data_IF_054378696913
#
_entry.id   IF_054378696913
#
_cell.length_a   1.000
_cell.length_b   1.000
_cell.length_c   1.000
_cell.angle_alpha   90.00
_cell.angle_beta   90.00
_cell.angle_gamma   90.00
#
_symmetry.space_group_name_H-M   'P 1'
#
loop_
_entity.id
_entity.type
_entity.pdbx_description
1 polymer ?
#
# COMPACT_ATOMS: atom_id res chain seq x y z
N UNK A 1 -1.49 16.21 -13.13
CA UNK A 1 -0.87 15.16 -14.10
C UNK A 1 -1.72 15.42 -15.34
N UNK A 2 -0.48 15.52 -16.83
CA UNK A 2 -1.45 15.43 -17.51
C UNK A 2 -0.76 14.43 -18.29
N UNK A 3 -1.87 13.68 -19.38
CA UNK A 3 -1.12 12.59 -20.30
C UNK A 3 -1.45 12.33 -21.65
N UNK A 4 -0.73 12.29 -22.52
CA UNK A 4 -1.30 13.06 -23.99
C UNK A 4 -0.94 11.86 -24.62
N UNK A 5 -1.78 11.20 -25.99
CA UNK A 5 -1.41 9.93 -26.71
C UNK A 5 -0.64 10.73 -28.02
N UNK A 6 0.30 10.02 -28.71
CA UNK A 6 0.75 10.49 -30.24
C UNK A 6 0.59 8.92 -30.96
N UNK A 7 0.43 9.28 -31.58
CA UNK A 7 0.16 8.22 -32.75
C UNK A 7 -1.32 8.31 -33.16
N UNK A 8 -2.69 9.09 -32.46
CA UNK A 8 -3.81 9.75 -32.52
C UNK A 8 -4.06 9.97 -34.32
N UNK A 9 -3.61 11.15 -34.24
CA UNK A 9 -3.35 11.66 -35.73
C UNK A 9 -3.40 10.71 -37.04
N UNK A 10 -2.03 10.23 -37.24
CA UNK A 10 -2.02 8.99 -38.10
C UNK A 10 -2.97 8.05 -38.48
N UNK A 11 -3.67 7.74 -37.13
CA UNK A 11 -4.83 6.56 -36.78
C UNK A 11 -6.21 7.39 -37.17
N UNK A 12 -6.17 8.81 -37.23
CA UNK A 12 -7.40 9.34 -37.69
C UNK A 12 -7.55 9.26 -38.85
N UNK A 13 -6.34 9.51 -39.81
CA UNK A 13 -6.46 9.48 -41.57
C UNK A 13 -6.70 8.22 -41.94
N UNK A 14 -6.52 7.38 -41.45
CA UNK A 14 -6.09 5.71 -41.86
C UNK A 14 -8.03 5.11 -41.78
N UNK A 15 -8.70 5.34 -40.31
CA UNK A 15 -9.69 4.36 -40.14
C UNK A 15 -10.86 5.93 -40.29
N UNK A 16 -11.96 4.69 -39.95
CA UNK A 16 -13.32 5.37 -39.65
C UNK A 16 -13.60 6.34 -38.79
N UNK A 17 -14.46 7.45 -38.59
CA UNK A 17 -14.66 7.91 -37.68
C UNK A 17 -15.03 7.33 -35.93
N UNK A 18 -16.33 6.01 -36.34
CA UNK A 18 -16.53 5.41 -35.56
C UNK A 18 -15.80 4.60 -34.78
N UNK A 19 -14.87 3.68 -35.38
CA UNK A 19 -13.68 2.65 -35.59
C UNK A 19 -12.79 3.63 -34.27
N UNK A 20 -12.30 5.07 -34.99
CA UNK A 20 -11.14 5.81 -33.84
C UNK A 20 -11.97 5.96 -32.57
N UNK A 21 -13.59 6.64 -32.72
CA UNK A 21 -13.96 6.91 -31.27
C UNK A 21 -14.21 5.53 -30.52
N UNK A 22 -14.33 4.48 -30.92
CA UNK A 22 -14.42 3.52 -29.98
C UNK A 22 -12.96 3.39 -29.48
N UNK A 23 -12.08 3.10 -30.21
CA UNK A 23 -10.59 3.12 -29.58
C UNK A 23 -10.24 3.92 -28.69
N UNK A 24 -10.63 5.22 -29.14
CA UNK A 24 -10.22 6.24 -28.27
C UNK A 24 -10.73 6.68 -26.25
N UNK A 25 -12.81 5.72 -26.85
CA UNK A 25 -12.87 5.48 -25.62
C UNK A 25 -12.66 4.45 -25.06
N UNK A 26 -12.24 3.38 -25.22
CA UNK A 26 -11.73 1.83 -24.90
C UNK A 26 -10.42 2.47 -23.95
N UNK A 27 -9.27 3.73 -24.79
CA UNK A 27 -8.09 3.50 -24.09
C UNK A 27 -8.48 4.98 -22.83
N UNK A 28 -9.09 5.72 -22.97
CA UNK A 28 -9.46 6.54 -22.28
C UNK A 28 -10.13 5.87 -20.76
N UNK A 29 -11.28 4.86 -21.19
CA UNK A 29 -11.76 3.98 -19.51
C UNK A 29 -10.52 3.52 -19.30
N UNK A 30 -9.58 2.89 -19.91
CA UNK A 30 -8.21 2.31 -19.57
C UNK A 30 -7.14 3.53 -18.40
N UNK A 31 -6.94 4.65 -19.15
CA UNK A 31 -6.42 5.37 -18.08
C UNK A 31 -7.10 5.91 -17.20
N UNK A 32 -8.16 6.22 -16.98
CA UNK A 32 -9.18 6.37 -15.81
C UNK A 32 -9.02 5.21 -15.08
N UNK A 33 -9.32 3.85 -15.63
CA UNK A 33 -9.21 3.34 -14.69
C UNK A 33 -8.10 3.22 -13.72
N UNK A 34 -6.38 3.38 -14.19
CA UNK A 34 -5.42 3.37 -13.47
C UNK A 34 -5.22 4.76 -12.62
N UNK A 35 -5.59 5.48 -13.09
CA UNK A 35 -5.93 7.07 -12.19
C UNK A 35 -6.89 6.76 -11.03
N UNK A 36 -7.75 6.65 -11.45
CA UNK A 36 -8.76 6.13 -9.76
C UNK A 36 -8.12 4.83 -8.74
N UNK A 37 -7.53 3.82 -9.54
CA UNK A 37 -7.27 2.80 -8.94
C UNK A 37 -5.73 3.65 -7.51
N UNK A 38 -5.08 4.53 -8.34
CA UNK A 38 -4.48 5.14 -7.14
C UNK A 38 -5.00 6.19 -6.89
N UNK A 39 -5.92 6.61 -6.25
CA UNK A 39 -6.83 7.74 -5.85
C UNK A 39 -6.60 9.34 -6.42
N UNK A 40 -6.44 9.65 -7.33
CA UNK A 40 -6.52 9.77 -8.76
C UNK A 40 -7.84 10.58 -9.01
N UNK A 41 -8.02 11.98 -9.45
CA UNK A 41 -9.41 12.16 -9.86
C UNK A 41 -8.86 12.87 -11.32
N UNK A 42 -10.25 12.39 -12.49
CA UNK A 42 -9.95 12.64 -13.76
C UNK A 42 -10.47 13.55 -13.90
N UNK A 43 -10.14 14.98 -14.05
CA UNK A 43 -10.54 15.99 -14.70
C UNK A 43 -11.58 16.58 -15.47
N UNK A 44 -10.77 16.66 -16.67
CA UNK A 44 -11.69 16.29 -17.72
C UNK A 44 -9.89 16.04 -19.23
N UNK A 45 -10.99 15.40 -20.37
CA UNK A 45 -10.13 15.32 -21.40
C UNK A 45 -10.24 16.35 -21.95
N UNK A 46 -8.71 16.73 -22.78
CA UNK A 46 -8.72 17.99 -23.66
C UNK A 46 -8.50 17.26 -24.92
N UNK A 47 -9.23 17.04 -25.77
CA UNK A 47 -8.80 16.44 -27.20
C UNK A 47 -8.65 14.84 -27.04
N UNK A 48 -7.00 14.18 -26.96
CA UNK A 48 -6.55 12.90 -27.25
C UNK A 48 -5.80 13.30 -25.32
N UNK A 49 -5.66 14.68 -24.74
CA UNK A 49 -5.06 14.37 -23.52
C UNK A 49 -6.04 13.88 -22.31
N UNK A 50 -5.56 13.27 -21.46
CA UNK A 50 -6.06 13.57 -19.98
C UNK A 50 -5.46 14.50 -18.93
N UNK A 51 -6.23 14.81 -18.25
CA UNK A 51 -6.23 15.68 -17.15
C UNK A 51 -6.83 14.97 -15.97
N UNK A 52 -5.71 14.85 -14.76
CA UNK A 52 -5.76 14.05 -13.57
C UNK A 52 -5.31 14.91 -12.60
N UNK A 53 -5.87 15.05 -11.26
CA UNK A 53 -5.31 15.42 -9.80
C UNK A 53 -5.58 14.37 -9.23
N UNK A 54 -4.15 15.02 -8.12
CA UNK A 54 -3.85 14.05 -6.88
C UNK A 54 -3.90 15.35 -5.80
N UNK A 55 -4.83 14.48 -4.77
CA UNK A 55 -4.90 15.57 -3.33
C UNK A 55 -6.07 15.98 -3.40
N UNK A 56 -7.02 16.62 -4.52
CA UNK A 56 -8.28 16.79 -4.81
C UNK A 56 -9.35 15.32 -4.61
N UNK A 57 -10.48 15.76 -3.36
CA UNK A 57 -10.67 17.04 -2.74
C UNK A 57 -9.80 16.62 -1.12
N UNK A 58 -9.17 16.07 -1.31
CA UNK A 58 -7.95 15.49 -0.15
C UNK A 58 -6.53 15.71 0.14
N UNK A 59 -5.88 16.37 0.14
CA UNK A 59 -4.88 16.53 -0.14
C UNK A 59 -3.92 15.41 1.01
N UNK A 60 -3.00 14.30 0.42
CA UNK A 60 -2.01 13.70 0.89
C UNK A 60 -0.94 13.68 0.60
N UNK A 61 0.18 13.19 2.19
CA UNK A 61 1.18 13.70 1.81
C UNK A 61 2.48 12.51 0.46
N UNK A 62 1.77 11.51 0.24
CA UNK A 62 2.07 10.63 -0.88
C UNK A 62 1.02 11.32 -2.25
N UNK A 63 0.54 11.87 -2.54
CA UNK A 63 0.35 12.66 -3.78
C UNK A 63 0.89 12.32 -4.95
N UNK A 64 2.22 12.79 -4.83
CA UNK A 64 2.86 13.01 -5.95
C UNK A 64 3.51 11.75 -6.09
N UNK A 65 3.96 10.94 -5.24
CA UNK A 65 4.23 9.20 -5.62
C UNK A 65 2.89 8.59 -5.86
N UNK A 66 1.71 8.64 -5.63
CA UNK A 66 0.36 8.24 -6.47
C UNK A 66 0.49 8.27 -7.95
N UNK A 67 0.88 10.02 -8.18
CA UNK A 67 0.60 10.62 -9.50
C UNK A 67 1.80 9.91 -10.53
N UNK A 68 2.52 9.35 -9.60
CA UNK A 68 4.10 8.46 -10.87
C UNK A 68 3.66 7.14 -10.87
N UNK A 69 3.02 6.47 -9.67
CA UNK A 69 2.85 5.00 -9.95
C UNK A 69 1.44 4.91 -10.90
N UNK A 70 0.45 5.65 -11.03
CA UNK A 70 -0.20 5.79 -12.39
C UNK A 70 0.02 6.35 -13.44
N UNK A 71 0.87 7.20 -13.35
CA UNK A 71 1.47 7.23 -14.90
C UNK A 71 2.91 6.02 -15.61
N UNK A 72 3.50 4.98 -14.72
CA UNK A 72 4.00 4.05 -14.79
C UNK A 72 2.78 3.16 -15.12
N UNK A 73 1.72 2.85 -14.21
CA UNK A 73 0.85 1.98 -14.47
C UNK A 73 -0.21 2.02 -15.81
N UNK A 74 0.15 3.04 -16.21
CA UNK A 74 -0.99 3.89 -17.41
C UNK A 74 -0.14 3.38 -18.56
N UNK A 75 1.39 3.85 -18.68
CA UNK A 75 2.04 3.13 -19.99
C UNK A 75 1.94 1.57 -19.95
N UNK A 76 1.99 0.95 -18.89
CA UNK A 76 2.15 -0.29 -18.66
C UNK A 76 1.05 -0.58 -18.99
N UNK A 77 -0.26 -0.69 -18.87
CA UNK A 77 -1.78 -0.68 -19.43
C UNK A 77 -1.75 -0.59 -21.05
N UNK A 78 -0.77 0.86 -21.83
CA UNK A 78 -1.35 0.99 -22.78
C UNK A 78 -0.08 0.15 -23.75
N UNK A 79 0.58 -0.53 -23.31
CA UNK A 79 1.86 -1.17 -23.60
C UNK A 79 0.97 -2.80 -23.66
N UNK A 80 0.35 -2.82 -23.09
CA UNK A 80 -0.65 -4.45 -23.06
C UNK A 80 -2.02 -4.12 -24.28
N UNK A 81 -2.51 -2.89 -24.34
CA UNK A 81 -3.27 -2.69 -24.89
C UNK A 81 -2.83 -2.65 -26.89
N UNK A 82 -1.59 -2.39 -26.80
CA UNK A 82 -0.94 -2.18 -28.23
C UNK A 82 -0.71 -3.90 -28.66
N UNK A 83 0.12 -4.39 -27.46
CA UNK A 83 0.00 -5.95 -27.59
C UNK A 83 -1.38 -6.80 -28.13
N UNK A 84 -2.47 -6.40 -27.83
CA UNK A 84 -3.47 -7.17 -28.15
C UNK A 84 -4.36 -6.57 -29.22
N UNK A 85 -3.86 -5.40 -29.92
CA UNK A 85 -4.11 -4.53 -31.05
C UNK A 85 -3.36 -5.47 -31.81
N UNK A 86 -2.04 -5.41 -32.08
CA UNK A 86 -0.95 -5.74 -32.63
C UNK A 86 -1.26 -7.41 -33.24
N UNK A 87 -2.00 -7.99 -32.31
CA UNK A 87 -2.06 -9.58 -32.16
C UNK A 87 -3.49 -10.02 -32.97
N UNK A 88 -4.23 -8.89 -33.13
CA UNK A 88 -5.60 -8.81 -34.02
C UNK A 88 -5.03 -8.23 -35.51
N UNK A 89 -4.25 -7.05 -35.65
CA UNK A 89 -4.33 -6.83 -36.87
C UNK A 89 -2.49 -6.37 -36.56
N UNK A 90 -1.80 -6.98 -37.39
CA UNK A 90 -0.55 -6.50 -37.75
C UNK A 90 0.15 -5.27 -38.10
N UNK A 91 -0.39 -4.93 -38.89
CA UNK A 91 -0.51 -3.26 -39.41
C UNK A 91 -1.21 -2.38 -38.46
N UNK A 92 -1.76 -2.56 -37.32
CA UNK A 92 -2.34 -1.28 -36.18
C UNK A 92 -0.76 -0.67 -35.57
N UNK A 93 -1.28 0.71 -36.01
CA UNK A 93 -0.54 1.53 -35.30
C UNK A 93 -0.18 1.65 -34.06
N UNK A 94 0.78 1.30 -33.40
CA UNK A 94 1.24 1.23 -31.96
C UNK A 94 0.77 2.66 -31.40
N UNK A 95 0.20 2.93 -30.53
CA UNK A 95 -0.34 3.83 -29.80
C UNK A 95 1.02 4.23 -28.44
N UNK A 96 1.58 5.91 -28.76
CA UNK A 96 1.84 6.31 -27.36
C UNK A 96 1.91 7.06 -26.90
N UNK A 97 2.08 7.21 -25.00
CA UNK A 97 1.81 8.08 -24.63
C UNK A 97 2.87 9.07 -24.01
N UNK A 98 2.73 9.81 -23.76
CA UNK A 98 3.51 11.00 -22.60
C UNK A 98 3.20 11.99 -21.79
N UNK A 99 3.50 11.79 -20.94
CA UNK A 99 3.28 12.45 -18.95
C UNK A 99 3.51 13.44 -18.64
N UNK A 100 3.54 14.71 -18.50
CA UNK A 100 3.99 15.55 -17.55
C UNK A 100 3.24 15.58 -15.97
N UNK A 101 4.12 15.80 -14.89
CA UNK A 101 3.38 15.36 -13.46
C UNK A 101 4.07 16.88 -12.98
N UNK A 102 2.91 17.81 -12.24
CA UNK A 102 4.58 18.41 -11.17
C UNK A 102 3.08 18.94 -9.93
N UNK A 103 4.25 19.16 -8.89
CA UNK A 103 3.07 19.21 -7.84
C UNK A 103 3.58 20.85 -7.23
N UNK A 104 2.02 21.42 -6.70
CA UNK A 104 1.93 22.30 -6.40
C UNK A 104 1.07 23.27 -5.73
N UNK A 105 0.65 24.61 -5.07
CA UNK A 105 -0.41 25.11 -5.09
C UNK A 105 -1.52 25.34 -6.40
N UNK A 106 -2.86 25.08 -5.67
CA UNK A 106 -4.09 25.04 -6.81
C UNK A 106 -5.13 25.65 -6.25
N UNK A 107 -5.84 26.72 -6.71
CA UNK A 107 -7.47 27.12 -6.30
C UNK A 107 -8.45 25.75 -6.95
N UNK A 108 -9.15 25.16 -6.23
CA UNK A 108 -10.37 24.48 -6.50
C UNK A 108 -11.63 24.82 -6.05
N UNK A 109 -12.44 25.06 -6.83
CA UNK A 109 -13.75 25.02 -6.44
C UNK A 109 -14.44 23.91 -6.24
N UNK A 110 -15.22 24.21 -5.25
CA UNK A 110 -16.01 22.80 -4.69
C UNK A 110 -17.70 23.64 -4.87
N UNK A 111 -18.14 23.40 -5.96
CA UNK A 111 -19.53 23.77 -6.36
C UNK A 111 -20.25 22.78 -5.94
N UNK A 112 -20.66 22.16 -4.62
CA UNK A 112 -21.67 21.35 -3.96
C UNK A 112 -23.11 21.27 -4.72
N UNK A 113 -23.25 22.84 -5.99
CA UNK A 113 -25.03 23.13 -5.99
C UNK A 113 -25.20 22.57 -7.11
N UNK A 114 -24.97 21.96 -8.24
CA UNK A 114 -25.25 21.48 -9.62
C UNK A 114 -24.52 20.89 -10.45
N UNK A 115 -25.81 20.07 -10.97
CA UNK A 115 -25.44 18.54 -12.17
C UNK A 115 -24.46 18.81 -12.93
N UNK A 116 -23.47 19.99 -13.04
CA UNK A 116 -22.17 19.85 -14.05
C UNK A 116 -20.78 20.08 -13.31
N UNK A 117 -20.33 19.21 -13.33
CA UNK A 117 -19.24 18.90 -12.37
C UNK A 117 -17.80 19.08 -13.55
N UNK A 118 -17.07 20.26 -13.30
CA UNK A 118 -16.08 21.59 -13.81
C UNK A 118 -15.63 21.78 -12.69
N UNK A 119 -14.86 20.84 -12.16
CA UNK A 119 -13.81 21.43 -11.00
C UNK A 119 -12.80 22.77 -11.37
N UNK A 120 -13.05 24.06 -11.14
CA UNK A 120 -11.99 25.16 -12.11
C UNK A 120 -11.02 24.95 -10.96
N UNK A 121 -9.91 24.40 -11.54
CA UNK A 121 -8.93 23.98 -11.13
C UNK A 121 -7.78 25.07 -11.87
N UNK A 122 -7.34 26.04 -10.91
CA UNK A 122 -6.20 27.52 -11.51
C UNK A 122 -5.00 26.77 -10.60
N UNK A 123 -3.77 27.39 -11.18
CA UNK A 123 -2.84 27.46 -11.01
C UNK A 123 -1.90 27.51 -11.68
N UNK A 124 -0.62 28.06 -11.15
CA UNK A 124 0.80 27.69 -11.92
C UNK A 124 1.34 26.36 -12.06
N UNK A 125 1.12 25.59 -10.97
CA UNK A 125 1.21 23.73 -11.16
C UNK A 125 0.77 23.48 -12.14
N UNK A 126 -0.68 23.98 -12.77
CA UNK A 126 -1.36 23.21 -13.72
C UNK A 126 -0.83 23.29 -14.97
N UNK A 127 -0.80 24.97 -15.26
CA UNK A 127 0.17 25.41 -16.46
C UNK A 127 1.35 24.50 -16.53
N UNK A 128 2.67 24.28 -15.56
CA UNK A 128 4.04 23.72 -15.53
C UNK A 128 3.38 22.31 -16.17
N UNK A 129 2.52 21.21 -15.33
CA UNK A 129 2.66 19.89 -15.82
C UNK A 129 2.30 20.22 -16.96
N UNK A 130 1.18 20.75 -17.60
CA UNK A 130 0.63 20.78 -19.12
C UNK A 130 1.96 20.84 -19.76
N UNK A 131 2.88 21.83 -19.50
CA UNK A 131 4.07 22.21 -20.38
C UNK A 131 4.80 21.14 -19.91
N UNK A 132 5.13 20.71 -19.51
CA UNK A 132 6.33 19.47 -19.53
C UNK A 132 5.61 18.15 -19.89
N UNK A 133 4.55 17.94 -20.03
CA UNK A 133 3.79 16.94 -20.97
C UNK A 133 3.73 17.41 -22.64
N UNK A 134 3.83 18.42 -22.84
CA UNK A 134 4.18 18.81 -24.14
C UNK A 134 5.26 19.19 -24.77
N UNK A 135 6.78 18.88 -23.92
CA UNK A 135 7.90 18.75 -24.20
C UNK A 135 8.30 17.32 -23.46
N UNK A 136 7.67 16.47 -23.14
CA UNK A 136 7.89 15.42 -22.91
C UNK A 136 8.13 14.38 -24.49
N UNK A 137 9.22 13.49 -24.02
CA UNK A 137 9.34 12.40 -25.39
C UNK A 137 8.49 11.49 -25.56
N UNK A 138 7.79 10.63 -26.20
CA UNK A 138 7.25 9.87 -26.33
C UNK A 138 7.57 8.48 -25.46
N UNK A 139 6.71 7.81 -24.76
CA UNK A 139 6.67 7.09 -24.00
C UNK A 139 7.34 7.48 -22.80
N UNK A 140 7.78 8.73 -22.23
CA UNK A 140 8.37 9.32 -20.99
C UNK A 140 7.82 9.51 -19.92
N UNK A 141 8.12 10.09 -19.08
CA UNK A 141 7.19 10.67 -18.00
C UNK A 141 7.98 11.50 -16.99
N UNK A 142 7.85 12.86 -17.47
CA UNK A 142 8.58 14.18 -17.19
C UNK A 142 7.92 14.94 -15.80
N UNK A 143 9.15 14.86 -14.35
CA UNK A 143 8.40 15.69 -13.31
C UNK A 143 9.06 16.64 -13.05
N UNK A 144 8.19 17.86 -12.43
CA UNK A 144 8.77 18.92 -12.06
C UNK A 144 9.52 19.10 -10.31
N UNK A 145 10.66 19.68 -10.15
CA UNK A 145 10.97 19.80 -9.07
C UNK A 145 10.51 19.42 -7.99
N UNK A 146 9.08 20.24 -7.61
CA UNK A 146 8.35 19.79 -6.69
C UNK A 146 8.16 18.49 -6.48
N UNK A 147 7.70 17.69 -7.55
CA UNK A 147 7.16 16.11 -7.04
C UNK A 147 8.74 15.32 -7.17
N UNK A 148 9.96 15.61 -8.25
CA UNK A 148 11.13 14.76 -7.65
C UNK A 148 11.43 15.09 -6.21
N UNK A 149 11.54 15.89 -5.56
CA UNK A 149 11.89 16.17 -4.41
C UNK A 149 11.17 15.33 -3.83
N UNK A 150 10.02 15.55 -3.60
CA UNK A 150 9.09 14.34 -3.01
C UNK A 150 9.30 13.18 -3.08
N UNK A 151 9.52 12.68 -4.22
CA UNK A 151 9.47 10.99 -4.72
C UNK A 151 11.52 10.55 -5.50
N UNK A 152 12.22 11.57 -4.88
CA UNK A 152 13.41 11.03 -4.97
C UNK A 152 13.87 10.04 -4.48
N UNK A 153 13.23 9.31 -3.32
CA UNK A 153 13.55 8.10 -2.42
C UNK A 153 12.84 7.30 -2.98
N UNK A 154 11.40 7.30 -3.71
CA UNK A 154 11.13 5.70 -4.13
C UNK A 154 10.98 5.75 -5.36
N UNK A 155 11.60 6.60 -6.41
CA UNK A 155 11.30 6.66 -7.83
C UNK A 155 13.11 6.74 -8.13
N UNK A 156 13.34 6.07 -9.74
CA UNK A 156 14.83 6.29 -10.33
C UNK A 156 14.56 7.50 -11.00
N UNK A 157 16.16 8.49 -10.89
CA UNK A 157 15.32 9.60 -11.81
C UNK A 157 16.63 10.16 -12.85
N UNK A 158 16.10 10.87 -14.20
CA UNK A 158 17.75 11.06 -14.54
C UNK A 158 17.34 12.16 -14.91
N UNK A 159 17.51 13.01 -15.17
CA UNK A 159 18.53 14.81 -14.62
C UNK A 159 18.29 14.98 -16.16
N UNK A 160 17.55 16.23 -16.49
CA UNK A 160 17.47 16.98 -17.27
C UNK A 160 18.14 18.12 -17.80
N UNK A 161 18.56 18.35 -18.68
CA UNK A 161 19.17 20.30 -18.90
C UNK A 161 17.79 21.52 -19.08
N UNK A 162 17.84 21.94 -18.50
CA UNK A 162 17.15 23.27 -17.60
C UNK A 162 16.16 23.20 -18.50
N UNK A 163 14.50 22.92 -18.72
CA UNK A 163 13.73 23.47 -19.89
C UNK A 163 13.16 24.73 -19.69
N UNK A 164 13.27 25.86 -20.65
CA UNK A 164 12.75 26.94 -21.49
C UNK A 164 11.25 26.66 -21.94
N UNK A 165 10.37 27.03 -21.04
CA UNK A 165 9.24 26.63 -21.19
C UNK A 165 8.21 28.15 -22.13
N UNK A 166 7.38 27.71 -22.85
CA UNK A 166 6.63 28.88 -23.12
C UNK A 166 5.87 29.79 -22.00
N UNK A 167 6.16 31.34 -22.05
CA UNK A 167 5.55 31.95 -21.06
C UNK A 167 6.39 31.87 -19.33
N UNK A 168 7.24 31.22 -19.28
CA UNK A 168 8.23 30.87 -18.01
C UNK A 168 9.30 32.00 -18.41
N UNK A 169 9.91 32.63 -17.28
CA UNK A 169 10.83 33.70 -17.44
C UNK A 169 12.27 32.87 -16.83
N UNK A 170 12.13 32.26 -16.50
CA UNK A 170 13.24 31.04 -15.70
C UNK A 170 13.23 29.82 -16.41
N UNK A 171 14.05 29.13 -16.74
CA UNK A 171 14.41 27.96 -16.53
C UNK A 171 13.52 26.55 -15.67
N UNK A 172 13.08 26.17 -16.55
CA UNK A 172 12.51 24.53 -15.13
C UNK A 172 13.53 23.39 -15.05
N UNK A 173 13.62 23.11 -13.89
CA UNK A 173 14.59 22.04 -13.78
C UNK A 173 13.32 21.01 -14.31
N UNK A 174 13.41 19.79 -14.62
CA UNK A 174 12.82 18.46 -15.16
C UNK A 174 13.85 17.37 -14.78
N UNK A 175 12.64 16.04 -14.83
CA UNK A 175 13.23 14.62 -14.47
C UNK A 175 12.58 13.80 -15.06
N UNK A 176 12.93 12.57 -15.94
CA UNK A 176 12.77 11.28 -16.54
C UNK A 176 12.31 10.72 -15.28
N UNK A 177 10.99 10.07 -15.22
CA UNK A 177 11.04 8.85 -14.56
C UNK A 177 11.23 7.67 -14.92
N UNK A 178 12.26 6.74 -14.19
CA UNK A 178 13.00 5.75 -14.95
C UNK A 178 12.25 4.41 -15.02
N UNK A 179 11.84 4.10 -13.24
CA UNK A 179 11.01 3.49 -12.44
C UNK A 179 11.29 3.42 -11.11
N UNK A 180 11.03 2.04 -10.37
CA UNK A 180 11.23 2.21 -9.01
C UNK A 180 12.38 2.20 -8.56
N UNK A 181 12.54 2.63 -7.25
CA UNK A 181 14.06 2.43 -6.71
C UNK A 181 14.23 0.79 -6.43
N UNK A 182 15.20 0.21 -6.47
CA UNK A 182 15.33 -1.69 -6.72
C UNK A 182 15.69 -1.80 -4.98
N UNK A 183 15.13 -0.91 -4.21
CA UNK A 183 15.63 -1.20 -2.49
C UNK A 183 13.72 -1.11 -1.98
N UNK A 184 13.21 -0.17 -2.65
CA UNK A 184 11.88 0.06 -2.04
C UNK A 184 11.13 -1.26 -1.90
N UNK A 185 11.01 -2.62 -2.01
CA UNK A 185 9.96 -3.62 -1.78
C UNK A 185 8.82 -3.20 -1.10
N UNK A 186 7.94 -1.95 -1.25
CA UNK A 186 6.52 -2.03 -0.82
C UNK A 186 5.70 -0.80 -1.28
N UNK A 187 5.08 -0.98 -2.01
CA UNK A 187 4.01 -0.15 -2.52
C UNK A 187 3.56 1.03 -2.21
N UNK A 188 4.18 1.51 -0.95
CA UNK A 188 3.24 2.64 0.15
C UNK A 188 4.14 3.50 0.22
N UNK A 189 5.32 3.37 0.66
CA UNK A 189 6.58 4.12 1.73
C UNK A 189 6.59 5.27 0.80
N UNK A 190 6.20 6.14 1.11
CA UNK A 190 6.43 7.37 1.23
C UNK A 190 7.37 7.77 2.20
N UNK A 191 8.90 8.19 2.17
CA UNK A 191 9.89 8.64 3.10
C UNK A 191 9.25 9.50 3.99
N UNK A 192 8.78 9.37 5.13
CA UNK A 192 8.33 10.49 5.89
C UNK A 192 9.99 11.46 6.66
N UNK A 193 9.56 12.74 6.14
CA UNK A 193 10.88 13.39 6.40
C UNK A 193 11.67 14.17 5.41
N UNK A 194 12.38 14.97 5.69
CA UNK A 194 13.74 15.33 4.60
C UNK A 194 14.77 14.52 5.10
N UNK A 195 15.19 13.91 4.19
CA UNK A 195 16.62 13.10 3.88
C UNK A 195 18.13 14.23 4.35
N UNK A 196 18.59 12.89 5.85
CA UNK A 196 19.73 14.49 6.05
C UNK A 196 19.45 15.09 6.87
N UNK A 197 18.35 15.41 7.51
CA UNK A 197 18.23 16.32 8.31
C UNK A 197 17.60 16.13 9.32
N UNK A 198 18.64 15.47 10.20
CA UNK A 198 18.10 15.33 11.72
C UNK A 198 17.58 16.42 12.31
N UNK A 199 16.58 16.84 12.41
CA UNK A 199 16.10 17.83 13.20
C UNK A 199 15.70 16.71 15.01
N UNK A 200 16.58 17.72 16.11
CA UNK A 200 16.17 17.12 16.80
C UNK A 200 14.79 17.06 17.48
N UNK A 201 13.84 15.77 18.33
CA UNK A 201 12.86 16.05 18.74
C UNK A 201 12.50 16.96 19.59
N UNK A 202 11.98 17.96 19.24
CA UNK A 202 11.46 19.03 20.50
C UNK A 202 10.29 18.67 20.81
N UNK A 203 9.99 18.87 22.34
CA UNK A 203 8.72 18.70 23.09
C UNK A 203 7.97 17.63 23.34
N UNK A 204 8.53 16.72 22.61
CA UNK A 204 7.49 15.24 22.88
C UNK A 204 8.32 13.85 24.16
N UNK A 205 8.85 14.88 25.04
CA UNK A 205 9.96 13.98 26.35
C UNK A 205 8.87 12.87 27.11
N UNK A 206 7.45 13.42 27.20
CA UNK A 206 6.36 12.82 28.14
C UNK A 206 5.92 11.34 26.77
N UNK A 207 5.43 11.89 25.62
CA UNK A 207 5.07 11.03 25.20
C UNK A 207 5.86 9.73 24.69
N UNK A 208 7.18 9.89 24.63
CA UNK A 208 8.10 9.26 24.68
C UNK A 208 8.42 8.32 25.97
N UNK A 209 8.63 9.11 26.86
CA UNK A 209 8.62 8.11 28.35
C UNK A 209 7.18 7.20 28.57
N UNK A 210 6.13 7.71 28.19
CA UNK A 210 4.75 6.81 28.07
C UNK A 210 5.07 5.45 27.14
N UNK A 211 5.60 5.96 26.07
CA UNK A 211 5.71 4.65 25.00
C UNK A 211 6.98 3.65 25.40
N UNK A 212 8.06 4.51 26.10
CA UNK A 212 9.13 3.16 26.51
C UNK A 212 8.77 2.76 27.99
N UNK A 213 7.78 3.26 29.00
CA UNK A 213 7.47 2.51 30.04
C UNK A 213 6.72 1.52 29.62
N UNK A 214 5.53 1.52 28.74
CA UNK A 214 4.06 0.95 28.25
C UNK A 214 5.32 -0.33 27.86
N UNK A 215 6.16 0.10 26.80
CA UNK A 215 6.91 -1.46 26.24
C UNK A 215 7.81 -1.98 27.39
N UNK A 216 8.56 -1.25 28.32
CA UNK A 216 9.15 -1.72 29.35
C UNK A 216 7.82 -3.15 29.86
N UNK A 217 6.85 -2.60 30.02
CA UNK A 217 5.64 -3.20 30.48
C UNK A 217 5.59 -4.35 29.96
N UNK A 218 5.64 -4.42 28.78
CA UNK A 218 5.31 -5.46 27.52
C UNK A 218 6.15 -6.32 27.81
N UNK A 219 7.41 -6.40 28.03
CA UNK A 219 8.66 -7.38 28.00
C UNK A 219 8.55 -8.00 29.77
N UNK A 220 8.05 -7.04 30.95
CA UNK A 220 8.35 -7.72 32.14
C UNK A 220 7.06 -8.39 31.69
N UNK A 221 5.48 -8.04 31.64
CA UNK A 221 4.23 -8.95 31.86
C UNK A 221 3.84 -10.31 30.44
N UNK A 222 4.80 -10.01 29.90
CA UNK A 222 4.80 -10.23 28.71
C UNK A 222 3.56 -10.94 27.84
N UNK A 223 2.53 -9.56 28.02
CA UNK A 223 1.05 -9.15 27.68
C UNK A 223 1.47 -8.33 26.39
N UNK A 224 0.39 -8.50 25.28
CA UNK A 224 0.27 -7.49 24.06
C UNK A 224 -0.09 -6.37 25.08
N UNK A 225 0.35 -4.83 24.15
CA UNK A 225 -0.09 -3.81 24.61
C UNK A 225 -0.05 -2.84 23.15
N UNK A 226 -1.33 -2.18 23.28
CA UNK A 226 -1.72 -1.08 22.11
C UNK A 226 -1.65 0.18 22.44
N UNK A 227 -0.84 0.84 21.66
CA UNK A 227 -0.56 2.35 21.98
C UNK A 227 -1.21 3.10 20.31
N UNK A 228 -2.02 4.08 20.42
CA UNK A 228 -2.76 4.49 19.26
C UNK A 228 -2.05 5.92 19.72
N UNK A 229 -0.97 6.83 18.86
CA UNK A 229 -0.44 7.89 18.69
C UNK A 229 -1.58 8.68 18.04
N UNK A 230 -2.28 9.74 18.43
CA UNK A 230 -2.93 10.21 17.56
C UNK A 230 -2.37 11.88 17.54
N UNK A 231 -2.92 12.26 16.81
CA UNK A 231 -2.38 13.81 16.23
C UNK A 231 -2.61 14.03 14.61
N UNK A 232 -2.63 15.57 14.65
CA UNK A 232 -3.16 16.55 13.09
C UNK A 232 -2.03 15.74 12.14
N UNK A 233 -1.89 15.68 10.66
CA UNK A 233 -1.15 15.23 9.58
C UNK A 233 -0.03 16.33 10.02
N UNK A 234 1.57 15.74 9.57
CA UNK A 234 3.02 16.53 9.90
C UNK A 234 3.23 16.98 11.16
N UNK A 235 2.19 16.56 12.44
CA UNK A 235 2.34 17.13 13.65
C UNK A 235 4.12 16.40 14.28
N UNK A 236 4.53 15.07 13.52
CA UNK A 236 5.71 14.60 13.95
C UNK A 236 5.38 12.96 14.35
N UNK A 237 4.15 12.80 14.30
CA UNK A 237 3.82 11.32 14.73
C UNK A 237 5.10 9.93 14.55
N UNK A 238 4.90 9.64 12.87
CA UNK A 238 6.08 9.49 12.90
C UNK A 238 7.57 9.48 12.64
N UNK A 239 7.48 10.64 13.28
CA UNK A 239 9.11 11.02 13.64
C UNK A 239 9.15 10.39 15.52
N UNK A 240 8.07 10.74 15.78
CA UNK A 240 8.33 9.68 17.67
C UNK A 240 8.28 8.57 17.57
N UNK A 241 7.39 7.80 16.66
CA UNK A 241 7.77 6.32 16.32
C UNK A 241 9.44 5.76 15.79
N UNK A 242 9.84 6.93 15.45
CA UNK A 242 11.00 6.35 14.07
C UNK A 242 11.95 6.51 15.85
N UNK A 243 11.83 7.79 16.54
CA UNK A 243 12.87 8.06 17.85
C UNK A 243 12.77 6.88 18.76
N UNK A 244 11.08 6.57 19.06
CA UNK A 244 11.31 5.52 20.39
C UNK A 244 11.65 4.29 19.72
N UNK A 245 11.89 3.71 18.28
CA UNK A 245 12.25 2.78 17.97
C UNK A 245 13.71 2.64 18.03
N UNK A 246 14.11 3.41 17.36
CA UNK A 246 15.98 4.06 17.06
C UNK A 246 16.34 3.53 19.27
N UNK A 247 16.14 4.44 19.98
CA UNK A 247 16.27 4.11 21.43
C UNK A 247 15.85 2.95 21.81
N UNK A 248 14.89 2.01 21.68
CA UNK A 248 14.92 0.52 22.29
C UNK A 248 15.80 -0.47 21.30
N UNK A 249 16.16 -0.33 20.33
CA UNK A 249 17.47 -0.30 19.52
C UNK A 249 18.59 -0.42 20.06
N UNK A 250 18.76 0.92 20.17
CA UNK A 250 20.25 1.47 21.42
C UNK A 250 20.65 0.82 22.15
N UNK A 251 19.32 0.50 23.07
CA UNK A 251 19.24 0.12 24.72
C UNK A 251 19.85 -1.06 24.58
N UNK A 252 18.79 -1.89 23.52
CA UNK A 252 19.46 -3.12 23.50
C UNK A 252 20.95 -3.87 22.82
N UNK A 253 21.29 -2.87 22.28
CA UNK A 253 22.64 -2.48 21.78
C UNK A 253 23.47 -2.90 22.94
N UNK A 254 23.40 -1.76 24.09
CA UNK A 254 23.78 -1.69 25.05
C UNK A 254 24.25 -2.53 26.29
N UNK A 255 23.24 -3.14 26.76
CA UNK A 255 22.68 -3.94 27.56
C UNK A 255 24.16 -5.37 27.58
N UNK A 256 25.03 -5.37 27.78
CA UNK A 256 26.55 -6.50 27.64
C UNK A 256 26.65 -7.20 29.03
N UNK A 257 25.87 -6.98 29.98
CA UNK A 257 25.59 -7.94 31.20
C UNK A 257 24.14 -8.69 31.62
N UNK A 258 24.12 -9.99 32.02
CA UNK A 258 23.81 -11.00 32.70
C UNK A 258 21.74 -10.68 32.67
N UNK A 259 21.30 -9.66 32.24
CA UNK A 259 20.08 -9.51 31.93
C UNK A 259 19.59 -9.21 30.52
N UNK A 260 19.57 -10.24 29.60
CA UNK A 260 19.29 -9.90 27.94
C UNK A 260 17.98 -9.48 27.68
N UNK A 261 18.04 -7.91 27.63
CA UNK A 261 16.65 -7.29 26.74
C UNK A 261 17.17 -7.39 25.08
N UNK A 262 16.55 -8.77 24.75
CA UNK A 262 16.84 -8.78 23.28
C UNK A 262 15.93 -7.97 22.53
N UNK A 263 16.70 -7.24 21.47
CA UNK A 263 16.61 -5.83 20.42
C UNK A 263 14.67 -6.57 19.83
N UNK A 264 14.06 -5.84 19.97
CA UNK A 264 12.80 -6.11 19.46
C UNK A 264 12.99 -6.33 17.57
N UNK A 265 12.16 -7.01 17.37
CA UNK A 265 11.91 -7.37 15.83
C UNK A 265 10.75 -6.00 15.50
N UNK A 266 11.29 -5.14 14.97
CA UNK A 266 10.06 -4.15 14.15
C UNK A 266 9.48 -5.08 12.60
N UNK A 267 8.14 -4.95 12.74
CA UNK A 267 7.30 -5.05 11.57
C UNK A 267 6.31 -3.94 10.98
N UNK A 268 6.54 -2.98 9.86
CA UNK A 268 5.83 -2.06 9.68
C UNK A 268 4.99 -2.06 8.44
N UNK A 269 3.55 -1.54 8.33
CA UNK A 269 2.85 -1.85 7.62
C UNK A 269 2.26 -0.71 7.69
N UNK A 270 1.24 0.18 6.45
CA UNK A 270 0.59 0.98 6.49
C UNK A 270 -0.24 0.59 6.04
N UNK A 271 -1.48 1.58 6.08
CA UNK A 271 -2.77 1.52 5.57
C UNK A 271 -2.97 2.95 4.61
N UNK A 272 -3.48 2.10 3.51
CA UNK A 272 -3.09 3.25 2.45
C UNK A 272 -4.67 3.80 2.16
N UNK A 273 -4.93 4.80 2.10
CA UNK A 273 -5.98 5.74 1.84
C UNK A 273 -7.39 5.37 0.71
N UNK A 274 -6.45 4.73 -0.02
CA UNK A 274 -7.08 3.96 -1.55
C UNK A 274 -6.18 3.01 -2.35
N UNK A 275 -7.10 2.16 -3.20
CA UNK A 275 -6.62 1.06 -4.43
C UNK A 275 -7.47 0.02 -4.07
N UNK A 276 -7.49 -1.40 -4.87
CA UNK A 276 -8.29 -2.35 -4.36
C UNK A 276 -6.87 -2.96 -3.24
N UNK A 277 -7.86 -3.54 -2.45
CA UNK A 277 -7.23 -4.83 -1.95
C UNK A 277 -6.83 -3.90 -0.19
N UNK A 278 -7.46 -2.93 0.22
CA UNK A 278 -6.92 -1.75 1.23
C UNK A 278 -7.41 -2.92 2.32
N UNK A 279 -8.13 -3.79 2.66
CA UNK A 279 -8.23 -4.15 4.24
C UNK A 279 -6.90 -4.64 4.82
N UNK A 280 -6.35 -5.43 4.48
CA UNK A 280 -5.16 -5.94 4.67
C UNK A 280 -3.68 -5.67 4.53
N UNK A 281 -3.77 -4.43 3.68
CA UNK A 281 -2.69 -4.02 3.23
C UNK A 281 -1.16 -4.07 3.66
N UNK A 282 -1.32 -3.37 5.28
CA UNK A 282 -0.33 -3.09 5.75
C UNK A 282 0.06 -4.27 6.47
N UNK A 283 -0.76 -5.86 6.31
CA UNK A 283 0.04 -7.49 6.70
C UNK A 283 0.78 -7.60 5.39
N UNK A 284 0.45 -7.35 4.26
CA UNK A 284 1.31 -7.28 2.98
C UNK A 284 2.53 -7.25 3.15
N UNK A 285 2.52 -5.75 3.66
CA UNK A 285 3.90 -5.27 4.05
C UNK A 285 4.99 -5.91 4.97
N UNK A 286 3.66 -5.83 6.35
CA UNK A 286 4.80 -6.41 7.26
C UNK A 286 5.65 -7.93 6.69
N UNK A 287 4.52 -9.02 5.67
CA UNK A 287 5.19 -10.05 5.00
C UNK A 287 6.22 -9.95 4.15
N UNK A 288 6.18 -9.07 3.49
CA UNK A 288 7.13 -8.57 2.38
C UNK A 288 8.93 -8.27 3.10
N UNK A 289 8.15 -7.11 4.14
CA UNK A 289 9.94 -7.11 5.12
C UNK A 289 10.28 -8.72 5.73
N UNK A 290 9.27 -9.31 5.87
CA UNK A 290 10.25 -10.60 6.59
C UNK A 290 10.41 -11.30 6.09
N UNK A 291 10.04 -11.16 4.53
CA UNK A 291 10.56 -12.50 3.53
C UNK A 291 12.13 -11.41 2.85
N UNK A 292 11.97 -10.79 2.74
CA UNK A 292 12.63 -9.49 2.31
C UNK A 292 14.09 -9.58 2.90
N UNK A 293 14.11 -10.02 4.14
CA UNK A 293 15.14 -9.55 5.16
C UNK A 293 16.08 -11.31 5.08
N UNK A 294 15.88 -12.08 4.64
CA UNK A 294 16.48 -13.34 4.47
C UNK A 294 16.71 -13.88 2.82
N UNK A 295 16.67 -12.33 1.65
CA UNK A 295 17.25 -12.69 0.33
C UNK A 295 18.27 -12.50 0.27
N UNK A 296 19.52 -12.90 1.14
CA UNK A 296 20.89 -12.85 0.71
C UNK A 296 21.32 -13.96 -0.32
N UNK A 297 20.08 -14.98 -0.09
CA UNK A 297 20.77 -16.46 -1.41
C UNK A 297 20.22 -16.82 -2.40
N UNK A 298 20.98 -16.54 -3.50
CA UNK A 298 20.54 -16.88 -4.54
C UNK A 298 20.07 -18.32 -5.00
N UNK A 299 18.75 -18.29 -5.07
CA UNK A 299 18.29 -19.42 -6.08
C UNK A 299 16.90 -19.06 -6.87
N UNK A 300 16.66 -19.22 -7.89
CA UNK A 300 15.59 -18.14 -8.73
C UNK A 300 14.84 -19.48 -9.08
N UNK A 301 14.07 -20.31 -8.14
CA UNK A 301 12.32 -21.88 -8.64
C UNK A 301 11.63 -21.54 -7.41
N UNK A 302 11.56 -20.75 -6.11
CA UNK A 302 10.86 -21.37 -5.33
C UNK A 302 9.51 -19.78 -5.57
N UNK A 303 8.37 -20.12 -5.56
CA UNK A 303 7.52 -18.70 -5.36
C UNK A 303 7.29 -18.31 -4.41
N UNK A 304 7.00 -17.18 -4.08
CA UNK A 304 6.73 -16.80 -2.78
C UNK A 304 5.84 -16.81 -1.75
N UNK A 305 4.54 -17.68 -2.42
CA UNK A 305 4.10 -18.47 -1.42
C UNK A 305 5.09 -19.78 -0.66
N UNK A 306 5.38 -20.46 -1.53
CA UNK A 306 6.38 -21.31 -1.10
C UNK A 306 7.54 -20.62 -0.08
N UNK A 307 8.35 -19.90 -0.25
CA UNK A 307 8.98 -19.17 0.69
C UNK A 307 8.36 -18.84 1.87
N UNK A 308 6.87 -18.45 2.03
CA UNK A 308 6.38 -17.66 3.28
C UNK A 308 5.70 -19.14 4.21
N UNK A 309 5.62 -19.91 3.41
CA UNK A 309 5.40 -21.10 3.71
C UNK A 309 6.49 -21.88 4.57
N UNK A 310 7.20 -21.87 4.10
CA UNK A 310 8.76 -22.52 4.89
C UNK A 310 8.86 -21.18 6.04
N UNK A 311 8.56 -20.53 5.60
CA UNK A 311 9.23 -19.15 6.78
C UNK A 311 7.96 -19.70 7.99
N UNK A 312 7.08 -19.86 7.77
CA UNK A 312 5.77 -20.27 8.96
C UNK A 312 6.33 -21.41 9.50
N UNK A 313 6.68 -22.31 8.52
CA UNK A 313 7.05 -23.72 9.00
C UNK A 313 7.92 -23.32 10.51
N UNK A 314 9.30 -22.77 9.89
CA UNK A 314 10.30 -22.90 10.79
C UNK A 314 10.07 -22.24 11.91
N UNK A 315 9.21 -20.81 11.37
CA UNK A 315 8.87 -20.30 12.70
C UNK A 315 8.30 -20.50 13.71
N UNK A 316 6.89 -21.66 13.70
CA UNK A 316 6.75 -22.54 13.96
C UNK A 316 6.83 -23.76 14.68
N UNK A 317 8.07 -24.36 14.25
CA UNK A 317 9.08 -25.31 14.55
C UNK A 317 9.87 -24.80 15.89
N UNK A 318 10.18 -23.31 15.53
CA UNK A 318 11.54 -22.82 16.60
C UNK A 318 10.17 -23.05 17.80
N UNK A 319 9.40 -22.12 17.50
CA UNK A 319 8.31 -22.00 18.43
C UNK A 319 7.75 -23.34 19.32
N UNK A 320 8.11 -24.73 18.96
CA UNK A 320 7.33 -25.54 19.30
C UNK A 320 5.89 -25.74 19.24
N UNK A 321 5.32 -25.08 18.26
CA UNK A 321 3.63 -25.17 17.92
C UNK A 321 3.01 -26.50 17.56
N UNK A 322 2.44 -26.55 18.12
CA UNK A 322 1.50 -27.86 17.72
C UNK A 322 0.16 -27.72 16.25
N UNK A 323 0.25 -26.18 16.06
CA UNK A 323 -0.35 -26.10 14.87
C UNK A 323 -0.04 -26.48 13.23
N UNK A 324 -0.43 -26.67 12.49
CA UNK A 324 -0.12 -26.71 11.62
C UNK A 324 0.33 -25.53 10.73
N UNK A 325 1.52 -25.87 9.91
CA UNK A 325 1.91 -24.42 9.43
C UNK A 325 1.74 -24.47 8.36
N UNK A 326 1.31 -25.31 7.59
CA UNK A 326 0.48 -25.59 5.61
C UNK A 326 -0.59 -24.32 6.01
N UNK A 327 -1.50 -25.37 7.09
CA UNK A 327 -2.95 -24.51 7.43
C UNK A 327 -2.73 -23.03 8.04
N UNK A 328 -1.86 -22.94 8.68
CA UNK A 328 -1.45 -21.56 9.44
C UNK A 328 -0.93 -20.27 7.80
N UNK A 329 0.22 -21.15 7.29
CA UNK A 329 0.69 -20.33 6.17
C UNK A 329 -0.76 -19.50 4.71
N UNK A 330 -1.62 -20.99 4.49
CA UNK A 330 -2.57 -20.57 3.74
C UNK A 330 -3.76 -19.62 3.95
N UNK A 331 -3.95 -20.06 5.44
CA UNK A 331 -5.02 -19.04 5.87
C UNK A 331 -4.60 -17.26 5.79
N UNK A 332 -3.30 -17.22 6.24
CA UNK A 332 -3.06 -16.04 5.59
C UNK A 332 -2.64 -15.53 4.09
N UNK A 333 -2.37 -16.43 3.73
CA UNK A 333 -2.10 -16.03 2.08
C UNK A 333 -3.43 -15.90 1.68
N UNK A 334 -4.15 -16.56 1.93
CA UNK A 334 -6.02 -16.47 1.35
C UNK A 334 -6.59 -15.09 1.74
N UNK A 335 -6.21 -14.61 2.86
CA UNK A 335 -6.76 -13.43 3.29
C UNK A 335 -6.28 -12.26 2.82
N UNK A 336 -5.00 -12.50 2.70
CA UNK A 336 -4.49 -11.24 2.12
C UNK A 336 -4.68 -10.96 0.66
N UNK A 337 -5.23 -11.99 -0.26
CA UNK A 337 -5.32 -11.87 -1.73
C UNK A 337 -4.05 -12.32 -2.32
N UNK A 338 -4.28 -13.14 -3.52
CA UNK A 338 -3.13 -13.56 -4.17
C UNK A 338 -2.30 -12.13 -4.79
N UNK A 339 -1.65 -11.34 -4.29
CA UNK A 339 -0.85 -10.36 -4.47
C UNK A 339 0.42 -10.67 -3.77
N UNK A 340 0.66 -11.30 -2.88
CA UNK A 340 1.57 -12.33 -2.96
C UNK A 340 2.39 -13.31 -3.88
N UNK A 341 3.03 -12.57 -5.04
CA UNK A 341 3.11 -13.19 -6.68
C UNK A 341 1.84 -13.62 -7.19
N UNK A 342 1.83 -13.67 -8.88
CA UNK A 342 1.03 -13.82 -10.10
C UNK A 342 0.07 -14.98 -10.58
N UNK A 343 -0.28 -15.81 -9.20
CA UNK A 343 -0.88 -17.14 -9.61
C UNK A 343 -1.75 -17.39 -8.89
N UNK A 344 -2.94 -17.89 -9.67
CA UNK A 344 -4.03 -18.41 -9.71
C UNK A 344 -4.63 -19.55 -9.68
N UNK A 345 -4.72 -20.14 -7.98
CA UNK A 345 -4.82 -21.39 -7.51
C UNK A 345 -6.36 -21.53 -6.80
N UNK A 346 -7.68 -21.81 -7.54
CA UNK A 346 -8.84 -21.88 -6.07
C UNK A 346 -9.43 -23.19 -7.00
N UNK A 347 -9.07 -24.12 -7.47
CA UNK A 347 -9.73 -25.41 -7.74
C UNK A 347 -9.12 -26.46 -7.68
N UNK A 348 -7.94 -26.47 -6.96
CA UNK A 348 -7.12 -27.69 -6.70
C UNK A 348 -7.32 -28.42 -4.90
N UNK A 349 -7.49 -27.01 -4.06
CA UNK A 349 -7.68 -27.73 -2.94
C UNK A 349 -9.25 -28.48 -2.19
N UNK A 350 -10.30 -27.91 -2.94
CA UNK A 350 -11.94 -28.13 -2.59
C UNK A 350 -11.70 -29.78 -3.50
N UNK A 351 -10.80 -30.15 -4.15
CA UNK A 351 -10.91 -31.20 -4.89
C UNK A 351 -10.29 -32.45 -4.37
N UNK A 352 -9.08 -31.82 -3.05
CA UNK A 352 -8.18 -32.86 -2.49
C UNK A 352 -9.22 -32.96 -1.30
N UNK A 353 -9.99 -32.30 -0.26
CA UNK A 353 -10.35 -32.15 0.74
C UNK A 353 -12.24 -33.29 0.77
N UNK A 354 -12.34 -33.62 -0.32
CA UNK A 354 -13.00 -34.50 -1.08
C UNK A 354 -12.72 -35.79 -1.54
N UNK A 355 -11.71 -35.80 -2.14
CA UNK A 355 -10.90 -37.45 -1.83
C UNK A 355 -10.72 -37.71 -0.91
N UNK A 356 -10.38 -37.53 0.14
CA UNK A 356 -9.85 -37.86 1.69
C UNK A 356 -11.14 -38.38 2.39
N UNK A 357 -12.24 -38.47 1.78
CA UNK A 357 -13.88 -38.96 2.43
C UNK A 357 -13.94 -40.35 2.15
N UNK A 358 -14.04 -41.26 3.45
CA UNK A 358 -14.58 -42.12 3.33
C UNK A 358 -15.77 -42.97 2.88
N UNK A 359 -15.55 -43.40 2.00
CA UNK A 359 -16.72 -43.63 0.38
C UNK A 359 -17.88 -44.40 1.43
N UNK A 360 -19.06 -43.74 2.05
CA UNK A 360 -19.93 -44.61 2.58
C UNK A 360 -21.03 -43.76 3.64
N UNK A 361 -20.97 -42.37 3.94
CA UNK A 361 -21.88 -41.57 4.74
C UNK A 361 -23.01 -40.88 3.09
N UNK A 362 -23.78 -42.10 3.52
CA UNK A 362 -25.29 -41.56 2.43
C UNK A 362 -25.76 -40.49 3.22
N UNK A 363 -26.25 -38.92 2.23
CA UNK A 363 -26.57 -37.71 3.27
C UNK A 363 -28.07 -38.17 3.38
N UNK A 364 -28.57 -38.95 4.91
CA UNK A 364 -29.91 -38.59 5.70
C UNK A 364 -30.54 -37.61 4.92
N UNK A 365 -31.45 -37.83 4.02
CA UNK A 365 -32.69 -36.35 4.49
C UNK A 365 -33.55 -36.56 5.90
N UNK A 366 -33.18 -35.86 6.38
CA UNK A 366 -33.99 -35.07 8.00
C UNK A 366 -33.75 -33.84 8.25
N UNK A 367 -35.28 -33.54 8.22
CA UNK A 367 -36.16 -32.43 8.07
C UNK A 367 -36.00 -31.17 9.26
N UNK A 368 -34.81 -30.41 9.26
CA UNK A 368 -34.60 -29.45 10.44
C UNK A 368 -34.83 -27.77 10.12
N UNK A 369 -35.97 -27.27 10.87
CA UNK A 369 -36.20 -26.13 11.41
C UNK A 369 -35.90 -24.88 10.23
N UNK A 370 -36.36 -24.42 9.31
CA UNK A 370 -36.49 -22.52 9.04
C UNK A 370 -35.90 -22.13 10.52
N UNK A 371 -34.87 -22.12 10.84
CA UNK A 371 -34.54 -20.75 11.51
C UNK A 371 -32.74 -20.55 11.78
N UNK A 372 -32.02 -21.07 10.64
CA UNK A 372 -30.18 -21.03 10.49
C UNK A 372 -30.12 -20.06 9.72
N UNK A 373 -30.55 -18.88 8.79
CA UNK A 373 -29.73 -18.10 8.27
C UNK A 373 -29.04 -16.89 8.27
N UNK A 374 -28.13 -16.83 9.59
CA UNK A 374 -27.05 -16.26 9.60
C UNK A 374 -25.89 -16.74 10.66
N UNK A 375 -25.46 -18.18 10.17
CA UNK A 375 -24.10 -18.83 10.56
C UNK A 375 -22.81 -18.91 9.75
N UNK A 376 -23.28 -18.40 8.20
CA UNK A 376 -22.35 -18.86 7.12
C UNK A 376 -20.77 -18.23 6.81
N UNK A 377 -20.53 -16.80 7.30
CA UNK A 377 -19.59 -15.82 7.05
C UNK A 377 -18.85 -15.81 8.36
N UNK A 378 -19.32 -16.38 9.69
CA UNK A 378 -17.81 -16.78 10.46
C UNK A 378 -16.51 -17.34 10.35
N UNK A 379 -16.63 -18.56 9.86
CA UNK A 379 -15.98 -19.52 9.51
C UNK A 379 -14.12 -19.26 8.97
N UNK A 380 -14.32 -18.46 7.29
CA UNK A 380 -13.16 -17.91 7.19
C UNK A 380 -12.09 -17.11 8.06
N UNK A 381 -13.06 -15.76 8.97
CA UNK A 381 -12.81 -14.52 9.53
C UNK A 381 -12.21 -15.19 10.63
N UNK A 382 -12.35 -16.56 11.11
CA UNK A 382 -12.08 -16.65 12.41
C UNK A 382 -11.31 -17.71 12.58
N UNK A 383 -10.87 -18.58 11.21
CA UNK A 383 -9.62 -19.29 10.78
C UNK A 383 -8.44 -18.28 10.81
N UNK A 384 -8.76 -16.57 10.29
CA UNK A 384 -7.66 -15.92 9.64
C UNK A 384 -7.26 -15.40 10.54
N UNK A 385 -8.20 -14.78 11.55
CA UNK A 385 -7.63 -14.28 13.32
C UNK A 385 -6.94 -15.06 14.03
N UNK A 386 -7.13 -16.21 13.96
CA UNK A 386 -6.69 -17.22 14.41
C UNK A 386 -4.93 -17.83 13.70
N UNK A 387 -4.82 -17.80 12.54
CA UNK A 387 -3.53 -18.47 11.90
C UNK A 387 -2.87 -16.77 12.27
N UNK A 388 -2.96 -15.52 12.37
CA UNK A 388 -2.11 -14.50 12.40
C UNK A 388 -1.91 -14.54 13.91
N UNK A 389 -2.55 -14.88 15.08
CA UNK A 389 -2.52 -15.14 16.28
C UNK A 389 -1.23 -16.06 16.40
N UNK A 390 -1.65 -17.11 15.93
CA UNK A 390 -0.60 -18.24 16.10
C UNK A 390 0.85 -18.18 15.62
N UNK A 391 1.06 -17.38 14.43
CA UNK A 391 2.25 -17.00 13.52
C UNK A 391 2.57 -15.71 14.76
N UNK A 392 1.82 -14.59 15.38
CA UNK A 392 2.88 -13.32 15.64
C UNK A 392 3.36 -13.87 17.18
N UNK A 393 2.58 -15.02 17.73
CA UNK A 393 2.90 -15.80 18.91
C UNK A 393 4.40 -16.69 18.60
N UNK A 394 4.15 -17.23 17.71
CA UNK A 394 5.41 -17.91 17.40
C UNK A 394 6.59 -16.90 17.26
N UNK A 395 6.56 -16.12 16.57
CA UNK A 395 7.63 -14.44 16.06
C UNK A 395 7.80 -14.35 17.34
N UNK A 396 7.04 -13.73 18.05
CA UNK A 396 7.06 -13.16 19.67
C UNK A 396 7.41 -13.81 20.90
N UNK A 397 7.59 -15.05 20.36
CA UNK A 397 8.39 -16.53 21.01
C UNK A 397 10.00 -16.34 21.08
N UNK A 398 10.41 -15.80 19.78
CA UNK A 398 12.05 -15.84 19.63
C UNK A 398 12.57 -14.36 20.03
N UNK A 399 11.65 -13.34 19.74
CA UNK A 399 12.23 -12.21 20.03
C UNK A 399 11.29 -10.98 20.23
N UNK A 400 11.09 -9.94 21.26
CA UNK A 400 10.14 -9.18 21.32
C UNK A 400 9.86 -8.09 20.13
N UNK A 401 8.41 -8.30 20.03
CA UNK A 401 7.57 -7.89 18.57
C UNK A 401 7.32 -6.68 18.42
N UNK A 402 7.48 -5.32 17.87
CA UNK A 402 7.29 -3.85 17.56
C UNK A 402 6.53 -4.14 16.30
N UNK A 403 5.14 -3.91 16.40
CA UNK A 403 4.26 -3.86 15.32
C UNK A 403 3.42 -2.61 14.82
N UNK A 404 3.89 -1.44 14.22
CA UNK A 404 3.64 -0.57 13.75
C UNK A 404 2.68 -0.70 12.66
N UNK A 405 1.46 -0.19 12.79
CA UNK A 405 0.81 0.29 11.79
C UNK A 405 0.44 1.56 11.55
N UNK A 406 0.93 2.25 10.34
CA UNK A 406 1.33 3.65 10.41
C UNK A 406 -0.61 3.62 9.50
N UNK A 407 -1.11 4.85 9.86
CA UNK A 407 -2.14 5.69 9.25
C UNK A 407 -3.13 5.12 9.78
N UNK A 408 -3.73 4.45 10.29
CA UNK A 408 -4.66 3.82 10.95
C UNK A 408 -6.15 3.97 10.65
N UNK A 409 -6.25 5.33 11.03
CA UNK A 409 -7.45 6.09 10.10
C UNK A 409 -7.91 5.36 8.86
N UNK A 410 -6.99 5.06 7.85
CA UNK A 410 -7.78 4.24 6.58
C UNK A 410 -7.91 3.01 6.91
N UNK A 411 -7.84 2.49 7.65
CA UNK A 411 -8.10 0.98 8.07
C UNK A 411 -9.49 0.37 7.75
N UNK A 412 -10.03 -0.81 7.24
CA UNK A 412 -10.83 -0.79 7.16
C UNK A 412 -11.18 -1.35 8.44
N UNK A 413 -12.86 -1.97 8.75
CA UNK A 413 -13.23 -2.36 9.92
C UNK A 413 -12.21 -3.75 10.13
N UNK A 414 -12.35 -4.98 9.20
CA UNK A 414 -12.07 -5.89 9.65
C UNK A 414 -10.35 -6.41 10.21
N UNK A 415 -9.57 -5.22 9.56
CA UNK A 415 -8.17 -4.78 10.59
C UNK A 415 -8.70 -4.56 11.57
N UNK A 416 -9.00 -3.19 11.91
CA UNK A 416 -9.25 -3.32 13.48
C UNK A 416 -10.22 -4.30 13.99
N UNK A 417 -10.69 -4.61 13.69
CA UNK A 417 -11.57 -6.10 14.11
C UNK A 417 -10.42 -7.14 14.73
N UNK A 418 -9.56 -7.24 13.75
CA UNK A 418 -8.04 -8.25 13.92
C UNK A 418 -6.79 -7.75 15.00
N UNK A 419 -6.80 -6.58 14.85
CA UNK A 419 -5.72 -5.84 16.00
C UNK A 419 -6.33 -5.98 17.56
N UNK A 420 -7.64 -5.88 17.27
CA UNK A 420 -8.28 -5.64 18.67
C UNK A 420 -8.62 -7.04 19.23
N UNK A 421 -8.52 -8.08 18.47
CA UNK A 421 -9.20 -9.77 18.87
C UNK A 421 -7.25 -9.74 19.04
N UNK A 422 -6.41 -9.67 18.31
CA UNK A 422 -4.67 -9.80 18.88
C UNK A 422 -4.71 -9.35 20.05
N UNK A 423 -4.95 -8.03 20.17
CA UNK A 423 -4.48 -7.84 21.74
C UNK A 423 -5.20 -8.09 22.60
N UNK A 424 -6.85 -8.79 22.63
CA UNK A 424 -7.26 -9.19 23.84
C UNK A 424 -6.93 -10.46 23.76
N UNK A 425 -6.34 -11.28 23.02
CA UNK A 425 -6.28 -12.69 22.43
C UNK A 425 -4.93 -13.56 22.63
N UNK A 426 -3.85 -12.39 22.45
CA UNK A 426 -2.56 -12.99 22.87
C UNK A 426 -2.42 -12.77 24.13
N UNK A 427 -1.38 -14.40 24.79
CA UNK A 427 -0.77 -14.12 25.94
C UNK A 427 0.81 -14.77 26.00
N UNK A 428 0.84 -14.06 27.47
CA UNK A 428 2.67 -15.04 27.13
C UNK A 428 3.65 -14.70 26.35
N UNK A 429 3.33 -13.87 25.39
CA UNK A 429 4.37 -13.07 24.62
C UNK A 429 4.75 -11.29 24.42
N UNK A 430 5.55 -10.83 24.38
CA UNK A 430 5.96 -9.41 24.70
C UNK A 430 5.89 -9.31 22.69
N UNK A 431 4.43 -8.30 22.81
CA UNK A 431 4.34 -7.51 21.48
C UNK A 431 3.57 -6.53 21.47
N UNK A 432 4.11 -5.45 21.14
CA UNK A 432 3.67 -3.94 21.13
C UNK A 432 3.46 -3.95 19.56
N UNK A 433 1.80 -3.01 19.26
CA UNK A 433 1.39 -2.26 18.70
C UNK A 433 1.40 -0.85 19.10
N UNK A 434 1.97 -0.18 17.66
CA UNK A 434 2.02 1.19 17.57
C UNK A 434 1.16 1.64 16.57
N UNK A 435 -0.24 2.22 16.66
CA UNK A 435 -0.90 2.67 15.60
C UNK A 435 -0.72 4.45 15.66
N UNK A 436 0.11 4.49 14.76
CA UNK A 436 -0.09 6.08 14.71
C UNK A 436 -1.53 6.40 13.98
N UNK A 437 -2.26 7.19 14.19
CA UNK A 437 -3.97 8.12 13.84
C UNK A 437 -3.59 9.45 13.72
N UNK A 438 -4.85 9.48 12.86
CA UNK A 438 -5.52 10.84 13.07
C UNK A 438 -6.94 10.92 13.51
N UNK A 439 -7.30 12.10 14.45
CA UNK A 439 -8.42 11.90 15.70
C UNK A 439 -9.66 11.22 14.51
N UNK A 440 -10.09 11.51 13.35
CA UNK A 440 -10.97 11.01 12.71
C UNK A 440 -11.54 9.64 12.60
N UNK A 441 -10.72 8.64 13.10
CA UNK A 441 -10.48 7.21 13.65
C UNK A 441 -12.03 7.17 14.95
N UNK A 442 -11.76 7.79 15.31
CA UNK A 442 -12.52 7.95 16.40
C UNK A 442 -14.26 8.52 16.02
N UNK A 443 -13.76 8.91 14.67
CA UNK A 443 -15.46 9.27 14.01
C UNK A 443 -16.16 8.00 14.01
N UNK A 444 -15.11 7.02 12.92
CA UNK A 444 -15.86 5.89 12.40
C UNK A 444 -15.84 4.49 13.96
N UNK A 445 -14.98 4.57 14.40
CA UNK A 445 -14.89 3.75 15.65
C UNK A 445 -14.58 4.12 17.15
N UNK A 446 -15.82 4.74 18.11
CA UNK A 446 -15.44 5.78 19.03
C UNK A 446 -15.34 4.77 20.13
N UNK A 447 -15.31 3.81 19.95
CA UNK A 447 -14.77 2.24 21.07
C UNK A 447 -13.35 2.10 21.07
N UNK A 448 -12.35 2.10 19.99
CA UNK A 448 -11.12 1.97 19.71
C UNK A 448 -10.62 2.33 20.85
N UNK A 449 -10.04 1.23 21.17
CA UNK A 449 -8.59 1.05 22.58
C UNK A 449 -9.56 1.37 23.48
N UNK A 450 -10.92 1.38 23.57
CA UNK A 450 -12.06 2.00 25.35
C UNK A 450 -12.13 0.79 26.03
N UNK A 451 -12.10 0.35 26.86
CA UNK A 451 -12.58 -0.41 28.22
C UNK A 451 -12.19 -1.65 28.19
N UNK A 452 -10.57 -1.68 27.41
CA UNK A 452 -10.08 -3.02 27.99
C UNK A 452 -8.56 -2.68 28.97
N UNK A 453 -8.44 -4.36 29.48
CA UNK A 453 -7.48 -4.26 30.73
C UNK A 453 -6.26 -3.74 30.18
N UNK A 454 -5.87 -2.57 31.32
CA UNK A 454 -4.43 -2.37 31.37
C UNK A 454 -3.65 -3.27 31.81
#
# INVERSE_FOLDING_TARGET
MFADITGSTPLADRLDPEDMRAILSGYFNLMAEQIRRHGGTVEKYIGDAVMAVFGIPFAHEDDPDRAIRAALDMQAALARFNEQRLAQDPEATRLQMHIGINSGEVAATSDAGNNRRDFLITGDAVNVAARLQSVAMFDTILVGERTYLATRNVFTFHALAPLRLKGKAEPISAWVVLGLQNDTSAITQHPRGIEGLEARLVGRTLELALMHATYARVQAERRPHLITLLGAPGIGKSRLVREFLQSEEETARCTTCEDTLAAPRVLQGRCPPYGEGVTYRPLVEILNSLLNVRNNETYETQTLEDRFTDFVRETLINAKSSEDPVEVAYAIIRSVGRRIGNTTLEQNYTDQLERERPPGSTPGSSALNKNTEQSGQSGPHMALMRAWRIFLEALAQQQPLIIVIDDLQWADEALLDLLEYLTDRITDVPILFLCPARPDLYDRRRDWGGGRRN
#
